data_IF_732754067990
#
_entry.id   IF_732754067990
#
_cell.length_a   1.000
_cell.length_b   1.000
_cell.length_c   1.000
_cell.angle_alpha   90.00
_cell.angle_beta   90.00
_cell.angle_gamma   90.00
#
_symmetry.space_group_name_H-M   'P 1'
#
loop_
_entity.id
_entity.type
_entity.pdbx_description
1 polymer ?
#
# COMPACT_ATOMS: atom_id res chain seq x y z
N UNK A 1 32.27 -10.26 -90.55
CA UNK A 1 30.63 -9.64 -90.25
C UNK A 1 30.05 -11.01 -89.31
N UNK A 2 29.13 -10.49 -88.36
CA UNK A 2 28.66 -10.66 -87.27
C UNK A 2 27.85 -11.37 -87.20
N UNK A 3 28.56 -12.20 -85.77
CA UNK A 3 27.80 -13.81 -85.09
C UNK A 3 26.02 -13.78 -85.14
N UNK A 4 25.96 -14.76 -85.23
CA UNK A 4 24.89 -16.04 -84.83
C UNK A 4 24.02 -15.20 -83.92
N UNK A 5 22.94 -15.53 -83.92
CA UNK A 5 21.32 -16.57 -83.56
C UNK A 5 21.32 -16.36 -82.12
N UNK A 6 20.85 -15.40 -81.65
CA UNK A 6 20.32 -15.97 -79.68
C UNK A 6 19.18 -17.17 -79.37
N UNK A 7 20.08 -17.71 -78.55
CA UNK A 7 19.37 -18.58 -77.63
C UNK A 7 18.42 -18.05 -76.66
N UNK A 8 17.19 -18.15 -76.26
CA UNK A 8 16.71 -19.19 -75.52
C UNK A 8 16.26 -19.06 -74.14
N UNK A 9 15.19 -19.85 -73.53
CA UNK A 9 14.52 -20.34 -72.20
C UNK A 9 14.10 -18.75 -71.54
N UNK A 10 12.49 -19.03 -71.60
CA UNK A 10 11.56 -18.48 -70.61
C UNK A 10 11.81 -19.42 -69.48
N UNK A 11 12.13 -18.80 -68.32
CA UNK A 11 12.33 -19.86 -67.30
C UNK A 11 11.06 -18.99 -66.18
N UNK A 12 10.21 -19.84 -65.81
CA UNK A 12 9.85 -20.24 -64.47
C UNK A 12 9.55 -19.04 -63.15
N UNK A 13 8.28 -19.04 -62.59
CA UNK A 13 8.53 -18.59 -61.34
C UNK A 13 8.65 -17.21 -60.62
N UNK A 14 7.90 -16.37 -59.98
CA UNK A 14 7.37 -17.46 -58.40
C UNK A 14 6.48 -16.42 -57.89
N UNK A 15 5.58 -17.21 -57.09
CA UNK A 15 4.26 -16.98 -56.01
C UNK A 15 4.76 -16.14 -55.38
N UNK A 16 4.68 -15.17 -54.52
CA UNK A 16 5.05 -14.39 -53.20
C UNK A 16 3.60 -13.91 -52.05
N UNK A 17 3.33 -15.05 -51.67
CA UNK A 17 2.32 -14.98 -50.44
C UNK A 17 3.03 -14.29 -49.13
N UNK A 18 3.15 -12.97 -48.50
CA UNK A 18 3.01 -12.68 -47.34
C UNK A 18 2.61 -12.66 -46.74
N UNK A 19 2.88 -13.66 -45.91
CA UNK A 19 2.06 -13.94 -44.54
C UNK A 19 2.90 -13.02 -43.79
N UNK A 20 2.25 -11.61 -43.68
CA UNK A 20 2.29 -11.02 -41.86
C UNK A 20 2.61 -12.19 -40.81
N UNK A 21 3.25 -12.13 -40.37
CA UNK A 21 3.41 -13.01 -38.95
C UNK A 21 3.58 -11.64 -37.94
N UNK A 22 2.31 -11.38 -37.29
CA UNK A 22 2.18 -10.41 -36.25
C UNK A 22 3.08 -11.05 -35.18
N UNK A 23 3.73 -10.15 -35.02
CA UNK A 23 5.28 -9.88 -33.72
C UNK A 23 4.02 -9.37 -32.97
N UNK A 24 3.07 -10.34 -31.56
CA UNK A 24 2.37 -10.16 -30.72
C UNK A 24 3.53 -9.58 -29.37
N UNK A 25 4.03 -8.47 -29.40
CA UNK A 25 4.74 -7.70 -28.31
C UNK A 25 3.81 -8.47 -27.21
N UNK A 26 4.11 -9.24 -26.48
CA UNK A 26 4.00 -9.31 -24.76
C UNK A 26 4.52 -8.41 -24.06
N UNK A 27 3.32 -7.57 -23.75
CA UNK A 27 3.59 -6.17 -22.60
C UNK A 27 3.86 -7.34 -21.58
N UNK A 28 5.49 -6.57 -20.82
CA UNK A 28 6.08 -7.09 -19.63
C UNK A 28 4.65 -6.56 -18.76
N UNK A 29 4.22 -7.82 -18.51
CA UNK A 29 2.59 -7.05 -17.06
C UNK A 29 4.13 -6.98 -16.13
N UNK A 30 4.30 -5.74 -15.78
CA UNK A 30 4.89 -5.29 -14.63
C UNK A 30 4.11 -5.53 -13.75
N UNK A 31 4.50 -6.46 -12.52
CA UNK A 31 4.17 -7.46 -11.48
C UNK A 31 4.18 -6.07 -10.47
N UNK A 32 2.43 -5.44 -10.02
CA UNK A 32 2.23 -4.67 -9.04
C UNK A 32 3.27 -4.87 -7.99
N UNK A 33 3.73 -3.90 -7.66
CA UNK A 33 4.27 -3.90 -6.37
C UNK A 33 3.92 -4.57 -5.08
N UNK A 34 4.28 -5.50 -4.20
CA UNK A 34 3.85 -5.75 -3.46
C UNK A 34 3.39 -4.74 -2.10
N UNK A 35 1.69 -4.88 -1.88
CA UNK A 35 1.38 -3.69 -0.78
C UNK A 35 1.62 -3.66 0.38
N UNK A 36 1.57 -3.21 1.39
CA UNK A 36 1.21 -3.48 2.50
C UNK A 36 -0.17 -2.84 2.66
N UNK A 37 -1.10 -3.66 3.84
CA UNK A 37 -2.23 -3.17 4.16
C UNK A 37 -2.35 -2.46 5.16
N UNK A 38 -2.40 -1.21 5.16
CA UNK A 38 -2.60 -0.16 6.99
C UNK A 38 -4.12 -0.36 7.11
N UNK A 39 -4.86 -0.47 8.05
CA UNK A 39 -6.21 -0.22 8.57
C UNK A 39 -6.16 0.31 9.59
N UNK A 40 -6.91 1.85 9.85
CA UNK A 40 -7.51 2.64 10.71
C UNK A 40 -8.58 1.99 11.10
N UNK A 41 -9.07 1.55 12.77
CA UNK A 41 -10.63 1.34 13.14
C UNK A 41 -10.75 2.32 14.18
N UNK A 42 -11.96 3.22 14.13
CA UNK A 42 -12.52 3.83 15.38
C UNK A 42 -13.80 3.18 15.71
N UNK A 43 -13.49 3.03 16.71
CA UNK A 43 -14.98 2.40 17.57
C UNK A 43 -15.56 3.34 19.14
N UNK A 44 -16.50 3.06 18.91
CA UNK A 44 -17.06 3.93 20.56
C UNK A 44 -17.97 2.68 21.06
N UNK A 45 -18.59 3.24 22.60
CA UNK A 45 -18.85 1.98 22.69
C UNK A 45 -20.35 1.21 22.47
N UNK A 46 -20.81 1.67 21.67
CA UNK A 46 -22.00 0.95 20.71
C UNK A 46 -21.20 0.41 19.64
N UNK A 47 -20.08 0.28 19.48
CA UNK A 47 -19.64 -0.38 18.25
C UNK A 47 -19.17 0.18 17.03
N UNK A 48 -19.00 0.46 15.80
CA UNK A 48 -18.13 1.01 14.89
C UNK A 48 -18.63 2.41 14.82
N UNK A 49 -17.60 3.16 14.74
CA UNK A 49 -18.05 5.06 14.58
C UNK A 49 -17.08 5.72 13.55
N UNK A 50 -17.57 6.79 12.59
CA UNK A 50 -16.60 7.10 11.94
C UNK A 50 -15.75 7.74 12.53
N UNK A 51 -14.59 7.55 11.62
CA UNK A 51 -12.59 7.66 11.91
C UNK A 51 -12.60 9.00 12.48
N UNK A 52 -13.45 9.35 11.63
CA UNK A 52 -13.26 11.24 12.23
C UNK A 52 -13.32 11.71 13.44
N UNK A 53 -14.66 10.67 14.28
CA UNK A 53 -14.85 11.16 15.36
C UNK A 53 -13.97 10.29 16.10
N UNK A 54 -12.67 9.86 15.98
CA UNK A 54 -11.71 9.45 16.73
C UNK A 54 -10.87 10.42 16.44
N UNK A 55 -10.39 11.09 15.52
CA UNK A 55 -9.58 12.35 14.45
C UNK A 55 -10.07 13.63 15.04
N UNK A 56 -10.53 14.02 16.55
CA UNK A 56 -11.25 15.10 16.48
C UNK A 56 -10.88 16.01 16.75
N UNK A 57 -9.98 16.97 15.45
CA UNK A 57 -9.24 17.67 16.03
C UNK A 57 -7.75 17.57 15.93
N UNK A 58 -7.33 16.49 15.56
CA UNK A 58 -6.09 15.89 15.26
C UNK A 58 -5.73 15.69 13.67
N UNK A 59 -4.69 14.94 13.73
CA UNK A 59 -4.29 14.79 12.01
C UNK A 59 -3.99 13.44 12.10
N UNK A 60 -3.86 13.21 10.82
CA UNK A 60 -3.50 11.89 10.35
C UNK A 60 -1.98 11.96 9.40
N UNK A 61 -1.34 11.55 9.71
CA UNK A 61 0.18 11.30 9.17
C UNK A 61 0.24 10.23 8.12
N UNK A 62 0.39 10.56 6.90
CA UNK A 62 0.76 9.16 6.17
C UNK A 62 1.96 9.37 5.33
N UNK A 63 3.07 8.62 5.40
CA UNK A 63 4.21 8.68 4.46
C UNK A 63 4.11 7.74 4.09
N UNK A 64 4.47 7.90 2.32
CA UNK A 64 4.63 6.64 0.98
C UNK A 64 5.85 7.27 0.33
N UNK A 65 6.83 6.28 0.50
CA UNK A 65 7.69 6.43 -0.62
C UNK A 65 8.93 7.17 -0.15
N UNK A 66 9.07 8.06 1.12
CA UNK A 66 9.41 9.23 1.89
C UNK A 66 8.48 10.75 1.70
N UNK A 67 8.05 10.68 1.10
CA UNK A 67 6.69 11.86 0.70
C UNK A 67 5.55 11.81 2.31
N UNK A 68 6.09 13.04 2.99
CA UNK A 68 4.50 12.98 4.51
C UNK A 68 3.82 13.95 3.76
N UNK A 69 2.45 13.20 3.62
CA UNK A 69 1.06 14.06 3.61
C UNK A 69 0.40 14.29 5.03
N UNK A 70 0.21 15.50 5.35
CA UNK A 70 -0.75 15.60 6.55
C UNK A 70 -2.20 15.61 6.19
N UNK A 71 -3.12 15.05 6.67
CA UNK A 71 -4.64 15.20 6.44
C UNK A 71 -4.95 15.44 7.83
N UNK A 72 -5.72 16.83 7.48
CA UNK A 72 -6.77 17.26 8.70
C UNK A 72 -7.97 16.22 8.36
N UNK A 73 -8.53 16.23 9.88
CA UNK A 73 -9.83 15.54 9.86
C UNK A 73 -11.05 15.41 8.86
N UNK A 74 -11.16 16.57 8.43
CA UNK A 74 -12.28 16.63 7.60
C UNK A 74 -11.67 16.02 5.99
N UNK A 75 -10.33 16.12 5.54
CA UNK A 75 -9.86 15.78 4.26
C UNK A 75 -9.40 14.10 4.49
N UNK A 76 -9.74 13.28 5.68
CA UNK A 76 -9.19 12.09 5.88
C UNK A 76 -10.73 11.41 4.28
N UNK A 77 -11.78 12.00 4.14
CA UNK A 77 -12.53 11.43 3.15
C UNK A 77 -11.82 10.85 1.87
N UNK A 78 -10.30 11.59 1.40
CA UNK A 78 -9.74 11.80 0.36
C UNK A 78 -8.84 9.89 0.36
N UNK A 79 -9.20 9.49 1.38
CA UNK A 79 -7.95 8.41 1.42
C UNK A 79 -9.42 7.33 1.25
N UNK A 80 -10.49 7.05 1.56
CA UNK A 80 -11.67 6.28 1.40
C UNK A 80 -12.89 6.76 2.49
N UNK A 81 -13.96 6.03 2.31
CA UNK A 81 -15.18 6.59 3.54
C UNK A 81 -14.98 6.25 4.42
N UNK A 82 -14.65 7.29 5.57
CA UNK A 82 -14.38 7.07 7.32
C UNK A 82 -15.76 7.02 8.16
N UNK A 83 -16.75 6.75 7.12
CA UNK A 83 -18.34 6.68 8.25
C UNK A 83 -18.65 5.13 8.46
N UNK A 84 -17.51 4.27 8.14
CA UNK A 84 -18.08 2.96 8.49
C UNK A 84 -17.45 2.49 10.01
N UNK A 85 -16.25 3.57 10.15
CA UNK A 85 -15.53 3.26 11.25
C UNK A 85 -14.23 2.64 10.61
N UNK A 86 -14.04 1.71 9.10
CA UNK A 86 -12.36 1.30 8.86
C UNK A 86 -12.01 2.22 7.79
N UNK A 87 -11.05 2.65 7.84
CA UNK A 87 -9.69 2.95 6.45
C UNK A 87 -8.65 2.36 5.84
N UNK A 88 -9.05 1.71 5.13
CA UNK A 88 -7.61 0.84 4.41
C UNK A 88 -6.77 1.12 3.78
N UNK A 89 -5.76 1.31 3.94
CA UNK A 89 -5.00 1.84 3.19
C UNK A 89 -3.70 0.75 2.33
N UNK A 90 -3.89 0.79 1.16
CA UNK A 90 -2.51 0.16 0.40
C UNK A 90 -1.48 1.13 0.28
N UNK A 91 -0.47 0.89 1.14
CA UNK A 91 0.99 1.60 1.11
C UNK A 91 2.17 0.82 0.37
N UNK A 92 2.84 1.36 0.04
CA UNK A 92 4.89 1.05 -0.70
C UNK A 92 5.04 0.70 0.51
N UNK A 93 6.11 -0.38 0.31
CA UNK A 93 7.02 -0.69 1.45
C UNK A 93 8.02 0.35 2.34
N UNK A 94 7.86 1.45 1.67
CA UNK A 94 8.80 2.49 2.87
C UNK A 94 7.50 3.40 2.96
N UNK A 95 6.69 3.36 4.40
CA UNK A 95 5.33 3.84 4.91
C UNK A 95 6.14 4.40 6.14
N UNK A 96 5.25 5.14 6.33
CA UNK A 96 4.39 5.73 8.18
C UNK A 96 3.06 5.70 8.18
N UNK A 97 2.88 5.78 9.31
CA UNK A 97 1.41 6.14 9.57
C UNK A 97 1.53 6.70 11.09
N UNK A 98 0.94 8.21 11.40
CA UNK A 98 0.59 8.44 12.48
C UNK A 98 -1.17 8.84 12.93
N UNK A 99 -1.52 8.37 14.05
CA UNK A 99 -2.56 9.08 14.15
C UNK A 99 -2.96 9.29 15.96
N UNK A 100 -3.56 10.61 16.45
CA UNK A 100 -3.86 10.46 17.54
C UNK A 100 -5.28 10.44 17.83
N UNK A 101 -5.52 9.60 18.71
CA UNK A 101 -7.32 9.44 19.24
C UNK A 101 -7.52 10.88 20.26
N UNK A 102 -8.27 11.66 19.77
CA UNK A 102 -8.47 12.86 20.49
C UNK A 102 -10.13 12.48 20.97
N UNK A 103 -11.20 11.45 20.10
CA UNK A 103 -12.62 11.18 20.81
C UNK A 103 -12.33 10.90 21.96
N UNK A 104 -13.32 11.59 23.05
CA UNK A 104 -13.53 11.29 24.32
C UNK A 104 -13.73 9.67 24.77
N UNK A 105 -14.97 9.53 23.80
CA UNK A 105 -15.19 8.17 24.23
C UNK A 105 -14.87 7.01 23.25
N UNK A 106 -14.07 7.41 22.79
CA UNK A 106 -13.62 6.42 21.20
C UNK A 106 -12.44 5.43 21.25
N UNK A 107 -12.33 4.59 20.42
CA UNK A 107 -10.61 3.73 20.23
C UNK A 107 -10.66 4.00 19.18
N UNK A 108 -9.07 4.30 19.08
CA UNK A 108 -8.79 4.30 17.56
C UNK A 108 -7.98 2.99 17.73
N UNK A 109 -8.10 2.19 16.79
CA UNK A 109 -6.81 1.11 16.24
C UNK A 109 -5.81 1.40 14.61
N UNK A 110 -5.14 0.70 14.91
CA UNK A 110 -4.21 0.37 13.92
C UNK A 110 -3.53 -0.74 13.56
N UNK A 111 -3.70 -1.26 12.79
CA UNK A 111 -3.32 -2.79 11.98
C UNK A 111 -2.38 -2.62 10.74
N UNK A 112 -1.25 -3.20 10.86
CA UNK A 112 -0.63 -3.28 9.61
C UNK A 112 -0.27 -4.93 9.23
N UNK A 113 -1.24 -5.32 7.65
CA UNK A 113 -1.13 -6.56 7.50
C UNK A 113 -0.26 -6.43 6.23
N UNK A 114 1.49 -7.58 6.30
CA UNK A 114 1.98 -7.96 5.36
C UNK A 114 1.35 -8.10 4.22
N UNK A 115 1.87 -7.86 2.77
CA UNK A 115 1.73 -8.80 1.35
C UNK A 115 1.12 -10.14 1.60
N UNK A 116 1.86 -10.83 2.58
CA UNK A 116 1.21 -11.91 2.66
C UNK A 116 -0.17 -12.36 3.49
N UNK A 117 -0.67 -11.66 4.08
CA UNK A 117 -1.83 -11.34 4.43
C UNK A 117 -1.31 -11.52 6.00
N UNK A 118 -0.23 -11.52 6.72
CA UNK A 118 0.20 -11.84 7.95
C UNK A 118 -0.05 -10.12 8.75
N UNK A 119 -0.39 -10.44 10.13
CA UNK A 119 -1.00 -9.28 10.46
C UNK A 119 0.31 -9.06 11.40
N UNK A 120 1.39 -8.16 10.72
CA UNK A 120 2.77 -7.65 11.38
C UNK A 120 3.01 -6.90 12.46
N UNK A 121 1.78 -5.74 12.95
CA UNK A 121 1.71 -5.06 14.28
C UNK A 121 -0.16 -4.43 14.49
N UNK A 122 0.05 -4.31 15.51
CA UNK A 122 -1.61 -3.98 15.74
C UNK A 122 -1.35 -2.56 17.34
N UNK A 123 -1.73 -1.61 17.41
CA UNK A 123 -2.39 -1.12 18.31
C UNK A 123 -3.02 -0.43 18.77
N UNK A 124 -3.45 0.38 19.94
CA UNK A 124 -4.53 1.04 19.94
C UNK A 124 -4.38 2.10 21.10
N UNK A 125 -5.11 2.93 20.98
CA UNK A 125 -5.44 4.52 21.71
C UNK A 125 -6.21 4.85 21.80
N UNK A 126 -6.49 4.95 23.40
CA UNK A 126 -7.93 5.38 24.09
C UNK A 126 -7.90 7.59 24.13
N UNK A 127 -8.64 7.54 24.32
CA UNK A 127 -8.40 9.14 24.83
C UNK A 127 -7.08 9.86 24.69
N UNK A 128 -6.54 11.42 23.86
CA UNK A 128 -5.73 11.58 23.60
C UNK A 128 -4.29 10.73 23.39
N UNK A 129 -4.50 9.59 23.29
CA UNK A 129 -3.32 8.60 22.60
C UNK A 129 -2.70 8.41 21.59
N UNK A 130 -1.84 8.06 20.96
CA UNK A 130 -1.11 7.82 19.54
C UNK A 130 -1.30 6.29 19.32
N UNK A 131 -1.55 6.42 17.74
CA UNK A 131 -0.83 5.03 17.60
C UNK A 131 -0.06 5.31 16.09
N UNK A 132 0.84 4.36 15.84
CA UNK A 132 2.35 5.16 14.65
C UNK A 132 2.46 3.77 14.60
N UNK A 133 2.98 3.51 13.11
CA UNK A 133 3.84 3.01 12.77
C UNK A 133 4.72 3.21 11.70
N UNK A 134 5.85 2.91 11.70
CA UNK A 134 6.94 3.25 10.75
C UNK A 134 7.87 1.93 10.36
N UNK A 135 7.60 2.13 8.97
CA UNK A 135 8.68 0.99 8.19
C UNK A 135 9.42 1.46 7.87
N UNK A 136 10.69 0.93 8.02
CA UNK A 136 11.94 1.51 6.91
C UNK A 136 12.82 0.02 7.10
N UNK A 137 12.76 -0.41 5.48
CA UNK A 137 13.53 -1.61 4.96
C UNK A 137 12.88 -2.13 3.99
N UNK A 138 13.65 -3.21 3.43
CA UNK A 138 13.44 -3.78 1.84
C UNK A 138 12.07 -5.33 2.54
N UNK A 139 12.00 -5.62 3.89
CA UNK A 139 10.80 -6.47 4.11
C UNK A 139 10.03 -5.70 5.54
N UNK A 140 8.81 -5.94 5.27
CA UNK A 140 7.52 -5.88 6.16
C UNK A 140 7.88 -6.61 7.52
N UNK A 141 8.35 -7.68 7.06
CA UNK A 141 8.23 -8.68 7.71
C UNK A 141 9.89 -8.76 9.07
N UNK A 142 10.42 -9.03 10.00
CA UNK A 142 9.70 -8.72 11.12
C UNK A 142 10.80 -7.70 11.97
N UNK A 143 11.49 -7.48 10.64
CA UNK A 143 12.45 -6.06 11.46
C UNK A 143 12.71 -4.96 11.74
N UNK A 144 11.38 -4.44 11.56
CA UNK A 144 11.04 -2.91 12.40
C UNK A 144 10.39 -2.87 13.41
N UNK A 145 10.95 -1.31 13.98
CA UNK A 145 11.21 -1.18 15.18
C UNK A 145 9.66 -0.23 15.30
N UNK A 146 8.83 -0.62 16.32
CA UNK A 146 7.69 -0.41 17.00
C UNK A 146 8.20 1.01 17.90
N UNK A 147 6.69 1.44 17.94
CA UNK A 147 6.73 2.54 19.39
C UNK A 147 5.17 3.17 19.34
N UNK A 148 4.85 2.75 20.32
CA UNK A 148 2.98 2.99 21.00
C UNK A 148 4.14 4.53 21.89
N UNK A 149 3.23 5.14 21.80
CA UNK A 149 3.38 6.66 22.94
C UNK A 149 1.88 6.88 23.71
N UNK A 150 2.01 6.56 25.00
CA UNK A 150 1.14 7.13 26.21
C UNK A 150 1.47 8.56 26.35
N UNK A 151 0.26 9.24 27.30
CA UNK A 151 0.31 10.12 27.48
C UNK A 151 0.98 10.87 28.38
N UNK A 152 1.60 10.08 28.88
CA UNK A 152 3.30 10.35 29.50
C UNK A 152 4.53 10.38 28.34
N UNK A 153 4.61 10.46 27.40
CA UNK A 153 5.63 10.77 26.24
C UNK A 153 6.41 9.67 26.34
N UNK A 154 6.58 8.40 27.44
CA UNK A 154 6.93 7.35 27.53
C UNK A 154 7.02 6.60 26.19
N UNK A 155 7.58 5.58 25.65
CA UNK A 155 7.64 4.76 24.46
C UNK A 155 7.53 3.81 25.28
N UNK A 156 6.53 3.16 25.26
CA UNK A 156 6.05 1.88 25.88
C UNK A 156 6.25 0.96 24.64
N UNK A 157 7.04 -0.08 24.24
CA UNK A 157 7.55 -1.23 23.30
C UNK A 157 6.48 -2.12 23.94
N UNK A 158 5.69 -2.16 23.07
CA UNK A 158 5.27 -3.24 22.73
C UNK A 158 6.02 -4.46 22.05
N UNK A 159 6.49 -5.24 22.79
CA UNK A 159 7.16 -6.40 22.51
C UNK A 159 5.74 -7.24 21.83
N UNK A 160 5.88 -7.29 20.66
CA UNK A 160 4.85 -9.11 19.97
C UNK A 160 5.20 -9.51 21.31
N UNK A 161 4.87 -10.43 21.85
CA UNK A 161 5.14 -11.61 22.49
C UNK A 161 4.70 -12.73 21.41
N UNK A 162 5.56 -13.35 20.45
CA UNK A 162 5.90 -13.74 19.35
C UNK A 162 7.27 -14.23 19.32
N UNK A 163 7.60 -14.69 20.76
CA UNK A 163 8.55 -15.54 20.71
C UNK A 163 8.34 -16.51 22.37
N UNK A 164 7.18 -17.19 22.19
CA UNK A 164 7.07 -18.51 23.10
C UNK A 164 6.66 -19.27 22.06
N UNK A 165 6.77 -20.51 22.01
CA UNK A 165 6.58 -21.85 21.72
C UNK A 165 6.07 -22.15 20.18
#
# INVERSE_FOLDING_TARGET
MVMSGRWGGGLVLALALAVFAGVVSAGTAEAAAPTVRVDLRCNGPDGPRDVRACLDGATLEVGRAGIITIYQTEDVVALGDPSTGHLSLSLPKDFRVRAQNRGADTRLSLTVAAPSGKTVYEAAAGHYEWVQYTHCGPQVEPTCRQYNYGKDGRVRPRYSDSATH
#
